data_IF_292635236344
#
_entry.id   IF_292635236344
#
_cell.length_a   1.000
_cell.length_b   1.000
_cell.length_c   1.000
_cell.angle_alpha   90.00
_cell.angle_beta   90.00
_cell.angle_gamma   90.00
#
_symmetry.space_group_name_H-M   'P 1'
#
loop_
_entity.id
_entity.type
_entity.pdbx_description
1 polymer ?
#
# COMPACT_ATOMS: atom_id res chain seq x y z
N UNK A 1 50.09 -99.94 -27.43
CA UNK A 1 49.35 -98.93 -27.77
C UNK A 1 48.79 -97.51 -26.56
N UNK A 2 49.44 -96.54 -27.18
CA UNK A 2 49.35 -95.39 -25.58
C UNK A 2 48.10 -94.64 -26.34
N UNK A 3 47.45 -93.92 -25.43
CA UNK A 3 47.30 -92.48 -25.49
C UNK A 3 47.30 -91.76 -24.47
N UNK A 4 48.08 -90.95 -23.82
CA UNK A 4 47.90 -89.60 -24.18
C UNK A 4 47.08 -88.56 -23.10
N UNK A 5 47.78 -87.94 -22.54
CA UNK A 5 47.60 -86.53 -21.87
C UNK A 5 46.02 -85.70 -21.63
N UNK A 6 45.60 -85.45 -20.50
CA UNK A 6 45.92 -83.94 -20.29
C UNK A 6 45.64 -83.32 -18.91
N UNK A 7 46.20 -82.07 -18.59
CA UNK A 7 46.19 -81.39 -17.39
C UNK A 7 44.92 -80.64 -17.45
N UNK A 8 44.49 -80.18 -15.74
CA UNK A 8 43.68 -78.86 -15.92
C UNK A 8 43.78 -78.22 -14.10
N UNK A 9 44.59 -77.67 -14.28
CA UNK A 9 45.21 -76.54 -12.77
C UNK A 9 43.63 -75.83 -13.04
N UNK A 10 42.81 -75.83 -12.60
CA UNK A 10 42.18 -74.95 -12.60
C UNK A 10 42.27 -73.42 -11.63
N UNK A 11 42.46 -72.79 -12.77
CA UNK A 11 42.76 -71.49 -12.88
C UNK A 11 41.08 -70.58 -12.25
N UNK A 12 41.13 -70.29 -10.80
CA UNK A 12 40.20 -69.54 -10.41
C UNK A 12 40.02 -68.49 -10.99
N UNK A 13 39.44 -67.68 -12.27
CA UNK A 13 39.26 -66.55 -12.32
C UNK A 13 38.50 -65.93 -11.35
N UNK A 14 39.00 -64.92 -10.48
CA UNK A 14 38.33 -64.16 -10.02
C UNK A 14 37.48 -62.84 -10.67
N UNK A 15 36.62 -62.99 -10.67
CA UNK A 15 35.59 -61.93 -11.60
C UNK A 15 35.42 -60.97 -10.75
N UNK A 16 36.46 -59.65 -10.20
CA UNK A 16 36.23 -58.36 -9.87
C UNK A 16 34.98 -57.51 -10.59
N UNK A 17 33.58 -57.43 -10.18
CA UNK A 17 32.17 -56.84 -10.64
C UNK A 17 32.85 -55.64 -9.82
N UNK A 18 33.73 -54.63 -10.98
CA UNK A 18 33.69 -53.13 -10.42
C UNK A 18 32.18 -52.86 -10.97
N UNK A 19 31.39 -52.31 -9.90
CA UNK A 19 30.11 -51.77 -9.82
C UNK A 19 30.16 -50.04 -10.11
N UNK A 20 29.83 -49.84 -11.13
CA UNK A 20 30.24 -48.09 -11.60
C UNK A 20 28.69 -47.50 -11.15
N UNK A 21 28.88 -46.90 -9.94
CA UNK A 21 28.07 -46.35 -9.57
C UNK A 21 27.78 -44.79 -10.32
N UNK A 22 26.91 -44.92 -11.75
CA UNK A 22 26.85 -43.52 -12.11
C UNK A 22 26.00 -43.03 -11.17
N UNK A 23 26.81 -41.79 -10.80
CA UNK A 23 26.18 -40.68 -9.87
C UNK A 23 25.45 -39.58 -11.07
N UNK A 24 24.01 -39.73 -11.02
CA UNK A 24 23.01 -39.39 -11.92
C UNK A 24 22.71 -37.83 -10.96
N UNK A 25 23.75 -36.70 -11.34
CA UNK A 25 23.22 -35.73 -10.79
C UNK A 25 21.95 -34.68 -11.22
N UNK A 26 20.85 -35.19 -10.38
CA UNK A 26 19.47 -34.20 -10.57
C UNK A 26 19.80 -32.75 -10.86
N UNK A 27 19.85 -32.22 -11.83
CA UNK A 27 20.08 -31.06 -12.00
C UNK A 27 18.49 -30.56 -11.40
N UNK A 28 18.26 -29.47 -10.51
CA UNK A 28 16.99 -29.24 -10.13
C UNK A 28 16.75 -28.52 -10.67
N UNK A 29 15.26 -28.16 -10.97
CA UNK A 29 14.51 -27.16 -12.06
C UNK A 29 14.85 -25.56 -11.91
N UNK A 30 15.42 -25.08 -12.59
CA UNK A 30 15.48 -23.48 -12.40
C UNK A 30 13.66 -22.69 -11.90
N UNK A 31 14.46 -21.90 -11.37
CA UNK A 31 13.34 -21.16 -10.37
C UNK A 31 11.88 -20.69 -12.00
N UNK A 32 10.62 -20.86 -11.60
CA UNK A 32 10.03 -20.47 -12.76
C UNK A 32 9.55 -19.08 -12.72
N UNK A 33 9.99 -18.54 -13.55
CA UNK A 33 9.80 -16.59 -13.51
C UNK A 33 8.38 -16.36 -12.36
N UNK A 34 8.61 -15.08 -11.86
CA UNK A 34 7.76 -14.39 -11.02
C UNK A 34 6.68 -14.02 -11.95
N UNK A 35 5.30 -13.68 -11.27
CA UNK A 35 4.41 -13.64 -12.06
C UNK A 35 3.80 -11.91 -12.42
N UNK A 36 3.35 -11.47 -13.83
CA UNK A 36 3.24 -10.32 -13.57
C UNK A 36 2.38 -9.64 -12.55
N UNK A 37 2.61 -7.99 -12.76
CA UNK A 37 1.96 -7.39 -11.24
C UNK A 37 0.63 -7.32 -12.24
N UNK A 38 -0.17 -7.20 -10.89
CA UNK A 38 -1.63 -7.16 -10.88
C UNK A 38 -2.49 -5.98 -10.07
N UNK A 39 -3.32 -5.32 -10.38
CA UNK A 39 -4.17 -4.68 -10.08
C UNK A 39 -5.30 -5.51 -8.88
N UNK A 40 -5.54 -5.37 -7.65
CA UNK A 40 -6.73 -5.76 -7.02
C UNK A 40 -7.59 -4.72 -6.29
N UNK A 41 -9.02 -4.72 -6.41
CA UNK A 41 -9.74 -3.95 -6.13
C UNK A 41 -9.98 -4.26 -4.86
N UNK A 42 -10.06 -3.49 -3.76
CA UNK A 42 -10.62 -3.62 -2.67
C UNK A 42 -11.93 -3.63 -2.73
N UNK A 43 -12.60 -4.55 -1.52
CA UNK A 43 -14.14 -4.85 -1.62
C UNK A 43 -14.90 -5.11 -2.76
N UNK A 44 -13.86 -5.20 -3.98
CA UNK A 44 -14.33 -5.20 -5.21
C UNK A 44 -15.66 -4.01 -5.06
N UNK A 45 -16.54 -4.08 -6.14
CA UNK A 45 -17.88 -3.41 -6.52
C UNK A 45 -18.33 -2.33 -4.77
N UNK A 46 -18.13 -2.91 -3.92
CA UNK A 46 -18.86 -2.05 -2.29
C UNK A 46 -17.66 -1.30 -2.08
N UNK A 47 -16.53 -1.37 -2.62
CA UNK A 47 -15.15 -0.03 -2.37
C UNK A 47 -14.92 -0.18 -0.86
N UNK A 48 -14.36 0.44 -0.77
CA UNK A 48 -13.48 0.91 1.29
C UNK A 48 -14.26 1.76 1.35
N UNK A 49 -15.19 1.75 2.23
CA UNK A 49 -16.29 2.42 2.85
C UNK A 49 -16.66 1.98 4.55
N UNK A 50 -17.05 3.00 4.99
CA UNK A 50 -17.64 2.75 6.50
C UNK A 50 -18.55 3.98 5.84
N UNK A 51 -19.92 2.33 7.04
CA UNK A 51 -21.14 3.42 7.08
C UNK A 51 -22.01 3.63 8.93
N UNK A 52 -21.92 4.92 9.07
CA UNK A 52 -21.57 5.10 10.25
C UNK A 52 -23.53 5.16 10.99
N UNK A 53 -24.14 4.73 10.14
CA UNK A 53 -25.67 4.18 10.29
C UNK A 53 -26.30 2.97 10.78
N UNK A 54 -25.17 2.08 10.31
CA UNK A 54 -25.16 0.72 10.51
C UNK A 54 -23.65 0.16 11.02
N UNK A 55 -22.74 1.22 11.78
CA UNK A 55 -21.56 0.62 12.38
C UNK A 55 -21.05 -0.26 11.83
N UNK A 56 -20.81 -0.42 10.65
CA UNK A 56 -20.46 -1.65 9.62
C UNK A 56 -19.67 -0.55 8.36
N UNK A 57 -18.34 -2.29 7.68
CA UNK A 57 -17.73 -1.50 6.62
C UNK A 57 -18.54 -2.23 5.23
N UNK A 58 -18.50 -1.55 3.85
CA UNK A 58 -18.92 -1.67 3.09
C UNK A 58 -19.21 -3.16 2.51
N UNK A 59 -18.03 -3.79 3.25
CA UNK A 59 -17.52 -5.09 2.35
C UNK A 59 -17.04 -5.85 3.96
N UNK A 60 -16.83 -7.47 3.67
CA UNK A 60 -15.88 -8.02 4.06
C UNK A 60 -15.03 -7.84 4.05
N UNK A 61 -13.37 -7.12 4.13
CA UNK A 61 -12.67 -7.26 3.69
C UNK A 61 -11.42 -7.95 3.82
N UNK A 62 -11.38 -9.15 4.97
CA UNK A 62 -10.65 -9.93 5.14
C UNK A 62 -11.50 -11.54 4.47
N UNK A 63 -12.36 -11.69 4.03
CA UNK A 63 -12.93 -12.53 3.12
C UNK A 63 -12.63 -12.21 1.67
N UNK A 64 -12.66 -11.08 1.13
CA UNK A 64 -12.45 -10.18 0.05
C UNK A 64 -10.58 -10.89 0.12
N UNK A 65 -10.03 -10.07 1.40
CA UNK A 65 -8.68 -10.56 1.37
C UNK A 65 -7.93 -12.37 1.33
N UNK A 66 -8.04 -12.94 1.60
CA UNK A 66 -8.60 -14.28 1.70
C UNK A 66 -8.32 -15.04 0.23
N UNK A 67 -9.62 -14.41 -0.44
CA UNK A 67 -10.00 -14.71 -1.78
C UNK A 67 -8.64 -14.43 -2.83
N UNK A 68 -7.63 -13.86 -2.66
CA UNK A 68 -6.54 -13.39 -3.73
C UNK A 68 -5.27 -13.83 -3.46
N UNK A 69 -4.64 -13.76 -3.81
CA UNK A 69 -2.89 -13.98 -3.71
C UNK A 69 -2.36 -12.77 -4.60
N UNK A 70 -1.20 -12.49 -3.86
CA UNK A 70 -0.48 -11.32 -3.85
C UNK A 70 0.80 -11.40 -3.79
N UNK A 71 1.47 -10.72 -4.47
CA UNK A 71 3.17 -10.86 -5.11
C UNK A 71 3.72 -9.18 -4.75
N UNK A 72 5.05 -8.86 -4.56
CA UNK A 72 5.49 -8.01 -4.68
C UNK A 72 5.17 -7.44 -6.15
N UNK A 73 4.85 -6.15 -6.05
CA UNK A 73 4.83 -4.88 -7.06
C UNK A 73 3.19 -5.12 -7.91
N UNK A 74 2.70 -6.17 -6.81
CA UNK A 74 0.81 -5.99 -7.34
C UNK A 74 0.58 -4.26 -6.94
N UNK A 75 -0.87 -3.58 -6.87
CA UNK A 75 -1.24 -2.78 -6.35
C UNK A 75 -3.03 -3.21 -5.67
N UNK A 76 -2.82 -2.57 -4.74
CA UNK A 76 -4.21 -2.51 -4.60
C UNK A 76 -4.99 -0.88 -4.65
N UNK A 77 -6.27 -1.46 -4.95
CA UNK A 77 -7.01 0.12 -5.56
C UNK A 77 -8.21 0.31 -4.40
N UNK A 78 -7.97 1.66 -4.28
CA UNK A 78 -9.18 1.53 -3.15
C UNK A 78 -10.01 2.48 -3.99
N UNK A 79 -10.72 2.23 -4.12
CA UNK A 79 -12.78 3.33 -4.41
C UNK A 79 -12.80 3.80 -2.78
N UNK A 80 -12.32 4.89 -2.59
CA UNK A 80 -12.88 5.85 -1.26
C UNK A 80 -13.20 6.79 -0.99
N UNK A 81 -13.43 7.80 -0.11
CA UNK A 81 -13.62 8.78 -0.18
C UNK A 81 -12.83 9.72 1.10
N UNK A 82 -13.23 11.17 1.36
CA UNK A 82 -12.47 11.68 2.43
C UNK A 82 -12.67 11.50 3.65
N UNK A 83 -13.84 10.36 4.05
CA UNK A 83 -14.00 9.74 5.84
C UNK A 83 -13.63 8.48 5.32
N UNK A 84 -12.64 8.15 4.91
CA UNK A 84 -11.81 6.70 5.80
C UNK A 84 -10.74 6.97 5.12
N UNK A 85 -9.53 6.97 5.84
CA UNK A 85 -8.36 6.47 5.78
C UNK A 85 -7.81 5.13 5.18
N UNK A 86 -6.72 4.94 4.99
CA UNK A 86 -5.91 3.72 4.39
C UNK A 86 -4.49 4.20 4.95
N UNK A 87 -4.05 3.43 6.25
CA UNK A 87 -2.85 2.95 6.67
C UNK A 87 -2.51 1.55 6.25
N UNK A 88 -1.19 1.71 5.51
CA UNK A 88 -0.50 0.13 4.82
C UNK A 88 0.64 0.58 6.27
N UNK A 89 0.86 -1.01 6.92
CA UNK A 89 1.63 -1.51 8.00
C UNK A 89 2.37 -2.47 7.59
N UNK A 90 3.57 -2.88 8.34
CA UNK A 90 3.90 -4.25 8.00
C UNK A 90 4.23 -4.33 10.18
N UNK A 91 3.93 -3.91 10.80
CA UNK A 91 3.75 -3.74 12.13
C UNK A 91 2.35 -3.97 12.81
N UNK A 92 2.41 -5.78 13.10
CA UNK A 92 1.26 -6.27 13.52
C UNK A 92 0.44 -5.11 14.99
N UNK A 93 1.32 -4.81 15.75
CA UNK A 93 1.02 -4.01 17.19
C UNK A 93 0.23 -2.56 16.75
N UNK A 94 0.78 -1.54 15.48
CA UNK A 94 -0.04 -0.81 15.25
C UNK A 94 -1.42 -1.14 14.64
N UNK A 95 -1.55 -2.18 13.80
CA UNK A 95 -2.61 -2.51 13.21
C UNK A 95 -3.37 -3.28 14.00
N UNK A 96 -2.93 -4.13 15.20
CA UNK A 96 -4.02 -4.67 16.49
C UNK A 96 -4.54 -3.22 17.53
N UNK A 97 -3.71 -2.07 17.34
CA UNK A 97 -4.31 -1.43 18.24
C UNK A 97 -5.19 -0.59 17.38
N UNK A 98 -5.47 -0.49 16.22
CA UNK A 98 -6.05 0.32 15.49
C UNK A 98 -5.42 1.74 15.57
N UNK A 99 -4.15 1.93 15.67
CA UNK A 99 -3.70 3.26 16.20
C UNK A 99 -2.09 3.75 15.24
N UNK A 100 -2.36 4.33 13.86
CA UNK A 100 -0.72 4.74 13.42
C UNK A 100 -0.09 5.83 14.30
N UNK A 101 -0.77 6.66 15.11
CA UNK A 101 -0.20 7.94 15.91
C UNK A 101 1.46 7.88 16.05
N UNK A 102 1.42 6.67 16.97
CA UNK A 102 2.53 6.06 17.50
C UNK A 102 3.98 5.03 16.81
N UNK A 103 4.05 5.31 15.42
CA UNK A 103 4.29 4.36 14.47
C UNK A 103 5.41 5.38 13.46
N UNK A 104 6.40 5.57 14.04
CA UNK A 104 7.18 5.95 13.66
C UNK A 104 8.10 5.10 12.44
N UNK A 105 8.18 3.97 11.99
CA UNK A 105 8.44 2.97 11.42
C UNK A 105 8.43 3.57 9.79
N UNK A 106 9.80 3.21 9.33
CA UNK A 106 9.81 3.28 7.59
C UNK A 106 8.82 2.47 7.00
N UNK A 107 7.68 1.48 7.68
CA UNK A 107 7.04 0.98 7.08
C UNK A 107 5.38 0.87 7.23
N UNK A 108 5.50 2.10 7.99
CA UNK A 108 3.81 2.37 8.62
C UNK A 108 3.88 3.96 7.20
N UNK A 109 2.95 3.77 6.53
CA UNK A 109 2.44 4.88 5.11
C UNK A 109 0.59 5.09 6.16
N UNK A 110 0.35 6.54 5.53
CA UNK A 110 -0.88 6.71 5.90
C UNK A 110 -1.16 7.05 4.31
N UNK A 111 -2.49 6.90 3.99
CA UNK A 111 -2.86 7.19 2.20
C UNK A 111 -4.06 7.92 2.38
N UNK A 112 -4.45 8.87 1.67
CA UNK A 112 -5.91 9.73 1.51
C UNK A 112 -6.08 10.50 2.49
N UNK A 113 -6.60 11.46 2.61
CA UNK A 113 -7.59 12.26 3.25
C UNK A 113 -7.53 11.69 4.98
N UNK A 114 -6.93 12.44 5.86
CA UNK A 114 -6.62 12.28 7.49
C UNK A 114 -8.21 12.38 8.07
N UNK A 115 -9.21 12.37 7.31
CA UNK A 115 -10.54 12.74 7.56
C UNK A 115 -10.85 14.15 6.97
N UNK A 116 -10.99 14.23 6.30
CA UNK A 116 -11.53 15.32 5.52
C UNK A 116 -11.55 16.77 6.59
N UNK A 117 -11.41 17.74 6.05
CA UNK A 117 -11.75 19.21 6.37
C UNK A 117 -13.19 19.15 7.18
N UNK A 118 -12.88 18.98 8.81
CA UNK A 118 -14.03 19.00 9.64
C UNK A 118 -14.96 19.91 9.23
N UNK A 119 -14.68 21.35 8.03
CA UNK A 119 -15.44 22.11 7.33
C UNK A 119 -16.36 21.97 6.53
N UNK A 120 -15.83 20.83 5.15
CA UNK A 120 -16.41 19.97 4.28
C UNK A 120 -17.94 19.28 4.84
N UNK A 121 -18.36 19.86 4.75
CA UNK A 121 -20.03 18.79 4.91
C UNK A 121 -20.39 17.71 4.16
N UNK A 122 -19.42 17.61 3.11
CA UNK A 122 -19.51 16.22 2.26
C UNK A 122 -18.54 15.60 1.52
N UNK A 123 -18.29 14.12 2.08
CA UNK A 123 -17.14 13.60 1.61
C UNK A 123 -16.80 13.29 -0.05
N UNK A 124 -15.82 13.81 -0.63
CA UNK A 124 -15.38 13.73 -1.43
C UNK A 124 -14.61 12.34 -2.33
N UNK A 125 -15.17 11.65 -3.42
CA UNK A 125 -14.65 10.76 -3.86
C UNK A 125 -13.27 10.84 -4.27
N UNK A 126 -12.66 9.13 -3.75
CA UNK A 126 -11.29 9.15 -4.05
C UNK A 126 -10.65 7.96 -4.45
N UNK A 127 -9.97 7.67 -5.26
CA UNK A 127 -8.97 6.63 -5.64
C UNK A 127 -7.20 6.88 -5.31
N UNK A 128 -7.27 5.54 -4.64
CA UNK A 128 -5.72 5.50 -3.82
C UNK A 128 -5.21 4.17 -4.90
N UNK A 129 -4.17 4.54 -5.10
CA UNK A 129 -3.57 3.17 -5.91
C UNK A 129 -2.33 2.58 -5.07
N UNK A 130 -2.20 2.04 -4.08
CA UNK A 130 -1.62 1.77 -3.33
C UNK A 130 -0.53 0.57 -3.54
N UNK A 131 0.99 0.71 -3.59
CA UNK A 131 1.87 -0.32 -4.10
C UNK A 131 1.89 -1.55 -2.89
N UNK A 132 1.91 -2.75 -3.47
CA UNK A 132 2.75 -3.81 -2.79
C UNK A 132 4.38 -4.13 -2.97
N UNK A 133 5.08 -2.97 -1.92
CA UNK A 133 6.50 -3.16 -2.07
C UNK A 133 7.48 -3.60 -0.74
N UNK A 134 6.86 -4.31 -0.31
CA UNK A 134 7.18 -5.52 0.86
C UNK A 134 6.87 -6.82 0.73
N UNK A 135 7.54 -8.03 0.76
CA UNK A 135 6.85 -9.67 0.76
C UNK A 135 6.98 -9.56 2.48
N UNK A 136 6.22 -10.40 2.70
CA UNK A 136 5.61 -10.84 3.81
C UNK A 136 4.08 -10.23 4.34
N UNK A 137 3.65 -10.45 5.56
CA UNK A 137 2.57 -9.91 6.43
C UNK A 137 2.33 -8.22 6.11
N UNK A 138 1.12 -7.56 5.63
CA UNK A 138 1.29 -6.39 5.50
C UNK A 138 -0.44 -6.35 5.62
N UNK A 139 -0.31 -5.20 6.31
CA UNK A 139 -1.61 -4.42 6.99
C UNK A 139 -2.24 -3.51 6.77
N UNK A 140 -3.91 -3.53 6.54
CA UNK A 140 -3.89 -2.49 6.15
C UNK A 140 -5.48 -2.01 6.74
N UNK A 141 -5.70 -0.49 7.48
CA UNK A 141 -6.83 -0.32 7.97
C UNK A 141 -6.88 1.14 7.97
N UNK A 142 -8.53 1.40 8.44
CA UNK A 142 -8.86 3.06 8.53
C UNK A 142 -8.55 3.37 10.12
N UNK A 143 -7.42 4.32 10.18
CA UNK A 143 -7.36 5.11 11.42
C UNK A 143 -8.29 6.15 11.56
N UNK A 144 -9.22 6.57 10.48
CA UNK A 144 -10.22 7.53 10.80
C UNK A 144 -11.17 7.47 12.06
N UNK A 145 -11.58 8.28 13.09
CA UNK A 145 -12.59 8.21 14.11
C UNK A 145 -11.71 7.40 15.36
N UNK A 146 -10.02 7.54 15.29
CA UNK A 146 -9.33 7.30 16.27
C UNK A 146 -9.40 5.98 16.17
N UNK A 147 -9.29 5.33 15.11
CA UNK A 147 -9.09 4.40 14.96
C UNK A 147 -10.78 3.50 15.38
N UNK A 148 -11.74 3.52 15.02
CA UNK A 148 -13.03 3.19 15.50
C UNK A 148 -13.72 2.42 14.24
N UNK A 149 -13.62 2.74 13.18
CA UNK A 149 -13.62 2.30 11.66
C UNK A 149 -13.04 0.74 12.05
N UNK A 150 -12.09 1.01 12.12
CA UNK A 150 -10.91 -0.03 11.77
C UNK A 150 -11.26 -1.32 13.02
N UNK A 151 -11.54 -0.84 13.97
CA UNK A 151 -12.44 -1.71 15.66
C UNK A 151 -13.63 -2.21 14.48
N UNK A 152 -14.32 -1.66 14.20
CA UNK A 152 -15.64 -2.04 13.63
C UNK A 152 -15.57 -2.80 12.05
N UNK A 153 -14.18 -3.26 11.91
CA UNK A 153 -13.53 -3.91 10.65
C UNK A 153 -13.30 -3.43 9.03
N UNK A 154 -13.04 -2.37 9.06
CA UNK A 154 -12.39 -1.68 8.42
C UNK A 154 -10.79 -2.08 8.49
N UNK A 155 -10.67 -3.41 7.93
CA UNK A 155 -8.92 -3.60 8.34
C UNK A 155 -9.16 -5.12 7.93
N UNK A 156 -8.05 -5.21 7.35
CA UNK A 156 -7.27 -6.42 6.42
C UNK A 156 -6.19 -6.83 6.88
N UNK A 157 -5.39 -8.08 6.57
CA UNK A 157 -3.98 -7.97 6.19
C UNK A 157 -3.93 -9.34 4.80
N UNK A 158 -2.98 -8.93 4.32
CA UNK A 158 -2.44 -9.67 3.71
C UNK A 158 -0.79 -10.48 3.74
N UNK A 159 -0.45 -11.87 2.95
CA UNK A 159 0.68 -12.16 2.63
C UNK A 159 1.38 -11.78 1.30
N UNK A 160 2.25 -10.95 1.36
CA UNK A 160 2.56 -10.50 -0.39
C UNK A 160 3.81 -11.51 -0.49
N UNK A 161 3.81 -12.66 -1.94
CA UNK A 161 4.46 -13.44 -2.04
C UNK A 161 5.73 -12.59 -2.87
N UNK A 162 6.79 -13.42 -3.25
CA UNK A 162 7.76 -13.01 -3.99
C UNK A 162 7.19 -12.94 -5.54
N UNK A 163 7.44 -11.57 -5.79
CA UNK A 163 7.07 -11.08 -7.14
C UNK A 163 8.44 -10.23 -7.90
N UNK A 164 8.34 -9.94 -9.36
CA UNK A 164 9.34 -8.67 -9.86
C UNK A 164 9.44 -7.66 -9.05
N UNK A 165 8.46 -6.96 -8.26
CA UNK A 165 9.08 -5.51 -7.86
C UNK A 165 8.19 -4.94 -8.67
N UNK A 166 7.96 -3.38 -7.90
CA UNK A 166 8.02 -2.08 -8.90
C UNK A 166 8.96 -2.02 -9.92
N UNK A 167 8.97 -2.02 -11.27
CA UNK A 167 9.56 -1.60 -12.22
C UNK A 167 10.37 -0.62 -11.93
N UNK A 168 11.53 -0.20 -12.12
CA UNK A 168 12.68 0.69 -11.93
C UNK A 168 12.29 2.32 -11.89
N UNK A 169 11.39 2.17 -13.23
CA UNK A 169 10.75 3.80 -12.80
C UNK A 169 9.53 4.40 -12.15
N UNK A 170 9.21 3.60 -10.87
CA UNK A 170 7.94 3.57 -10.07
C UNK A 170 9.00 3.05 -8.56
N UNK A 171 9.87 3.04 -8.70
CA UNK A 171 10.93 2.81 -7.22
C UNK A 171 10.90 4.12 -6.57
N UNK A 172 10.37 5.21 -6.99
CA UNK A 172 10.76 6.73 -6.22
C UNK A 172 9.40 6.09 -5.05
N UNK A 173 10.12 6.53 -3.53
CA UNK A 173 9.07 6.36 -2.68
C UNK A 173 7.56 7.06 -2.94
N UNK A 174 6.94 5.91 -2.07
CA UNK A 174 5.05 6.40 -2.11
C UNK A 174 5.31 7.90 -1.74
N UNK A 175 4.79 8.97 -2.49
CA UNK A 175 5.00 9.93 -2.49
C UNK A 175 3.16 10.21 -2.89
N UNK A 176 2.33 10.44 -1.82
CA UNK A 176 0.96 11.20 -1.62
C UNK A 176 1.43 12.33 -3.08
N UNK A 177 0.98 12.10 -4.13
CA UNK A 177 0.58 13.10 -5.18
C UNK A 177 -0.49 13.31 -5.59
N UNK A 178 -1.74 14.21 -6.13
CA UNK A 178 -2.67 14.28 -6.45
C UNK A 178 -2.54 14.42 -7.87
N UNK A 179 -2.72 13.50 -8.82
CA UNK A 179 -3.15 13.38 -10.29
C UNK A 179 -2.54 14.59 -10.75
N UNK A 180 -1.43 14.56 -11.56
CA UNK A 180 -0.66 15.56 -12.09
C UNK A 180 -2.24 15.14 -13.82
N UNK A 181 -3.12 16.12 -14.00
CA UNK A 181 -3.23 16.01 -15.41
C UNK A 181 -2.38 16.73 -15.95
N UNK A 182 -2.22 15.75 -17.70
CA UNK A 182 -1.12 15.86 -18.38
C UNK A 182 -1.87 16.98 -19.53
N UNK A 183 -1.30 18.49 -19.67
CA UNK A 183 -1.83 18.90 -20.69
C UNK A 183 -0.81 18.45 -22.09
N UNK A 184 -1.54 18.67 -23.32
CA UNK A 184 -1.11 18.61 -24.14
C UNK A 184 0.19 19.51 -24.65
N UNK A 185 1.45 18.85 -24.96
CA UNK A 185 2.21 19.84 -26.06
C UNK A 185 1.96 20.68 -27.08
N UNK A 186 1.79 21.87 -27.04
CA UNK A 186 1.62 23.34 -28.06
C UNK A 186 2.47 23.28 -29.13
N UNK A 187 3.16 23.48 -30.05
CA UNK A 187 4.41 23.15 -30.64
C UNK A 187 4.32 25.03 -30.79
N UNK A 188 5.45 25.39 -30.75
CA UNK A 188 6.32 26.41 -31.63
C UNK A 188 5.65 27.53 -32.98
N UNK A 189 6.41 28.43 -32.59
CA UNK A 189 6.27 29.65 -33.53
C UNK A 189 6.70 30.93 -33.28
N UNK A 190 7.92 31.11 -33.11
CA UNK A 190 8.04 32.90 -32.39
C UNK A 190 7.78 33.86 -33.36
N UNK A 191 8.47 35.46 -32.62
CA UNK A 191 9.03 36.49 -33.05
C UNK A 191 8.15 37.66 -32.91
N UNK A 192 8.85 38.84 -32.24
CA UNK A 192 8.68 40.12 -32.47
C UNK A 192 8.43 40.79 -31.16
N UNK A 193 9.21 41.39 -30.58
CA UNK A 193 8.84 42.92 -29.55
C UNK A 193 9.29 43.99 -31.21
N UNK A 194 8.77 45.37 -30.90
CA UNK A 194 8.51 46.22 -29.46
C UNK A 194 7.37 47.34 -29.02
N UNK A 195 7.59 47.89 -28.23
CA UNK A 195 7.81 48.93 -27.10
C UNK A 195 5.94 50.00 -27.59
N UNK A 196 5.22 50.10 -26.38
CA UNK A 196 5.19 51.54 -26.15
C UNK A 196 4.24 52.08 -24.68
N UNK A 197 5.16 51.69 -23.66
CA UNK A 197 4.75 53.01 -22.78
C UNK A 197 3.20 53.50 -22.16
N UNK A 198 2.57 53.00 -21.58
CA UNK A 198 2.13 54.54 -20.42
C UNK A 198 1.36 54.54 -19.21
N UNK A 199 2.45 55.57 -18.76
CA UNK A 199 1.99 55.89 -17.51
C UNK A 199 0.68 56.03 -16.86
N UNK A 200 0.13 56.37 -15.75
CA UNK A 200 -0.63 56.99 -14.85
C UNK A 200 -1.19 56.38 -13.68
N UNK A 201 -0.95 57.54 -12.36
CA UNK A 201 -0.18 57.45 -11.17
C UNK A 201 -1.65 57.71 -10.07
N UNK A 202 -1.51 57.74 -9.00
CA UNK A 202 -2.34 58.38 -7.93
C UNK A 202 -3.97 57.83 -7.31
N UNK A 203 -4.51 57.36 -6.12
CA UNK A 203 -4.03 57.94 -4.48
C UNK A 203 -4.87 56.82 -4.00
N UNK A 204 -4.22 56.26 -2.62
CA UNK A 204 -3.89 56.93 -1.35
C UNK A 204 -5.30 57.17 -0.66
N UNK A 205 -5.45 56.25 0.14
CA UNK A 205 -6.17 56.77 1.12
C UNK A 205 -5.92 55.37 2.14
N UNK A 206 -5.80 56.34 3.47
CA UNK A 206 -5.32 55.49 4.90
C UNK A 206 -7.14 54.86 5.73
N UNK A 207 -6.70 53.66 6.47
CA UNK A 207 -8.31 53.44 7.69
C UNK A 207 -7.44 53.09 8.85
N UNK A 208 -7.06 53.84 9.69
CA UNK A 208 -6.77 53.30 10.68
C UNK A 208 -8.02 53.08 11.49
N UNK A 209 -8.55 51.84 12.80
CA UNK A 209 -9.38 52.00 14.16
C UNK A 209 -10.05 50.27 13.86
N UNK A 210 -9.45 50.07 14.95
CA UNK A 210 -9.40 49.44 16.16
C UNK A 210 -10.19 48.81 17.26
N UNK A 211 -9.64 48.33 18.18
CA UNK A 211 -9.71 47.06 18.50
C UNK A 211 -11.35 46.90 19.52
N UNK A 212 -11.19 45.53 19.50
CA UNK A 212 -12.63 45.21 20.42
C UNK A 212 -11.94 43.57 21.09
N UNK A 213 -11.37 43.61 22.47
CA UNK A 213 -11.20 42.50 22.80
C UNK A 213 -12.25 42.39 24.22
N UNK A 214 -13.13 41.18 23.77
CA UNK A 214 -14.65 40.75 24.36
C UNK A 214 -14.04 39.57 25.88
N UNK A 215 -13.73 40.22 26.27
CA UNK A 215 -13.56 39.04 27.55
C UNK A 215 -14.94 38.69 28.09
N UNK A 216 -15.25 37.04 27.75
CA UNK A 216 -16.21 36.36 28.07
C UNK A 216 -16.08 35.77 30.13
N UNK A 217 -16.83 36.87 30.59
CA UNK A 217 -16.90 36.54 32.08
C UNK A 217 -17.47 34.59 32.01
N UNK A 218 -17.16 33.96 32.43
CA UNK A 218 -17.72 32.63 32.95
C UNK A 218 -18.82 32.48 34.40
N UNK A 219 -19.58 31.91 34.11
CA UNK A 219 -21.06 32.27 34.68
C UNK A 219 -20.58 30.97 35.53
N UNK A 220 -20.14 30.93 37.00
CA UNK A 220 -19.62 29.45 37.53
C UNK A 220 -21.34 29.28 38.28
N UNK A 221 -22.29 27.93 37.84
CA UNK A 221 -23.65 27.66 38.29
C UNK A 221 -23.16 26.06 39.29
N UNK A 222 -23.23 26.44 40.36
CA UNK A 222 -23.35 25.28 41.13
C UNK A 222 -24.84 24.68 41.20
N UNK A 223 -24.72 23.92 40.90
CA UNK A 223 -26.44 23.27 41.17
C UNK A 223 -25.51 22.03 42.53
N UNK A 224 -26.04 22.42 43.50
CA UNK A 224 -26.05 21.81 44.71
C UNK A 224 -27.88 21.40 45.25
N UNK A 225 -28.61 20.42 44.72
CA UNK A 225 -29.47 19.54 45.40
C UNK A 225 -29.53 17.95 45.88
N UNK A 226 -29.16 18.28 47.17
CA UNK A 226 -29.48 17.14 47.89
C UNK A 226 -31.04 17.48 48.18
N UNK A 227 -31.95 16.78 48.84
CA UNK A 227 -32.70 15.80 48.82
C UNK A 227 -33.95 15.47 48.20
#
# INVERSE_FOLDING_TARGET
MAPRRCPIEAVTIAFSIAVIISAVSAAAPAPAPAPANKNHTVGGTAGWYYNTSSDAPSANYSDWAASQTFYLGDFLIFNTNTNSSVVQTSNDTTYSLCDASNDDGNQTFLWGSDGGDSNSSEPTPEVLEIPLVYEGPNYFFSDTMDGDQCQNGMKFEINVLHGNGLPPALKQSPSPSPSAKALPPTSTGGGGSPSEDQTSKKNGVEGIRGGFVLAILGMLSLFLTTV
#
